data_IF_330317448349
#
_entry.id   IF_330317448349
#
_cell.length_a   1.000
_cell.length_b   1.000
_cell.length_c   1.000
_cell.angle_alpha   90.00
_cell.angle_beta   90.00
_cell.angle_gamma   90.00
#
_symmetry.space_group_name_H-M   'P 1'
#
loop_
_entity.id
_entity.type
_entity.pdbx_description
1 polymer ?
#
# COMPACT_ATOMS: atom_id res chain seq x y z
N UNK A 1 -16.57 24.21 -10.90
CA UNK A 1 -16.91 23.35 -11.96
C UNK A 1 -16.34 22.10 -11.23
N UNK A 2 -17.40 20.86 -11.26
CA UNK A 2 -17.25 19.53 -10.81
C UNK A 2 -16.24 19.06 -11.49
N UNK A 3 -15.19 18.42 -10.99
CA UNK A 3 -13.94 17.61 -11.92
C UNK A 3 -14.41 16.41 -12.74
N UNK A 4 -14.85 16.51 -14.16
CA UNK A 4 -15.21 15.60 -14.91
C UNK A 4 -14.80 14.31 -15.07
N UNK A 5 -15.29 12.97 -14.19
CA UNK A 5 -14.79 11.58 -13.77
C UNK A 5 -14.25 11.15 -15.34
N UNK A 6 -13.67 10.44 -15.61
CA UNK A 6 -12.98 10.09 -16.76
C UNK A 6 -14.16 8.70 -16.46
N UNK A 7 -14.49 8.01 -16.78
CA UNK A 7 -14.69 6.86 -17.10
C UNK A 7 -14.20 5.41 -17.38
N UNK A 8 -12.86 5.84 -18.22
CA UNK A 8 -12.35 4.83 -18.61
C UNK A 8 -10.84 4.40 -17.24
N UNK A 9 -10.48 5.71 -16.49
CA UNK A 9 -9.95 5.94 -15.22
C UNK A 9 -10.49 5.06 -14.25
N UNK A 10 -11.74 5.25 -14.31
CA UNK A 10 -12.81 4.50 -13.39
C UNK A 10 -13.15 3.34 -13.97
N UNK A 11 -13.19 2.87 -14.64
CA UNK A 11 -13.45 1.23 -15.36
C UNK A 11 -11.88 0.61 -14.73
N UNK A 12 -10.99 1.05 -15.00
CA UNK A 12 -9.44 0.59 -14.93
C UNK A 12 -9.32 0.09 -13.25
N UNK A 13 -10.14 0.95 -12.61
CA UNK A 13 -9.84 1.32 -11.10
C UNK A 13 -10.94 0.04 -10.73
N UNK A 14 -12.16 -0.13 -11.04
CA UNK A 14 -13.06 -1.02 -10.93
C UNK A 14 -12.24 -2.51 -11.46
N UNK A 15 -12.15 -2.88 -12.94
CA UNK A 15 -10.98 -3.63 -13.09
C UNK A 15 -9.88 -4.38 -11.97
N UNK A 16 -9.21 -3.52 -11.83
CA UNK A 16 -8.27 -3.98 -10.70
C UNK A 16 -8.39 -4.58 -9.15
N UNK A 17 -9.39 -3.32 -9.18
CA UNK A 17 -10.16 -4.03 -7.57
C UNK A 17 -10.55 -5.33 -7.62
N UNK A 18 -11.51 -6.05 -9.16
CA UNK A 18 -12.14 -7.44 -9.23
C UNK A 18 -10.40 -8.27 -9.38
N UNK A 19 -9.60 -7.85 -10.05
CA UNK A 19 -8.78 -8.57 -10.14
C UNK A 19 -7.64 -8.74 -8.98
N UNK A 20 -7.58 -7.77 -7.89
CA UNK A 20 -7.06 -8.14 -6.78
C UNK A 20 -8.16 -9.23 -5.80
N UNK A 21 -9.27 -9.25 -5.79
CA UNK A 21 -9.96 -9.88 -4.93
C UNK A 21 -9.95 -11.53 -6.09
N UNK A 22 -9.83 -11.34 -6.85
CA UNK A 22 -9.77 -13.01 -7.60
C UNK A 22 -8.37 -13.36 -7.36
N UNK A 23 -7.27 -12.63 -7.35
CA UNK A 23 -5.78 -13.17 -7.13
C UNK A 23 -5.89 -13.18 -5.55
N UNK A 24 -6.79 -13.33 -4.29
CA UNK A 24 -6.54 -13.58 -3.19
C UNK A 24 -7.74 -14.56 -2.93
N UNK A 25 -8.70 -15.11 -4.26
CA UNK A 25 -9.44 -16.23 -3.92
C UNK A 25 -9.04 -17.46 -4.45
N UNK A 26 -7.66 -17.86 -4.76
CA UNK A 26 -6.97 -19.03 -5.12
C UNK A 26 -7.90 -19.13 -6.56
N UNK A 27 -8.41 -18.32 -7.26
CA UNK A 27 -9.03 -18.49 -8.67
C UNK A 27 -7.72 -19.00 -9.66
N UNK A 28 -7.53 -20.15 -10.43
CA UNK A 28 -6.72 -20.24 -11.21
C UNK A 28 -6.56 -19.03 -12.17
N UNK A 29 -5.29 -19.13 -12.71
CA UNK A 29 -4.60 -18.18 -13.02
C UNK A 29 -3.89 -16.50 -12.04
N UNK A 30 -4.13 -16.94 -10.81
CA UNK A 30 -3.87 -16.28 -10.02
C UNK A 30 -1.92 -15.40 -9.75
N UNK A 31 -1.75 -16.44 -10.47
CA UNK A 31 0.07 -16.17 -11.41
C UNK A 31 0.18 -14.62 -12.19
N UNK A 32 -1.15 -14.98 -13.08
CA UNK A 32 -0.71 -13.74 -14.53
C UNK A 32 -1.46 -12.32 -14.04
N UNK A 33 -2.50 -12.73 -12.70
CA UNK A 33 -2.92 -11.39 -12.04
C UNK A 33 -1.65 -10.85 -11.23
N UNK A 34 -1.05 -11.48 -10.51
CA UNK A 34 0.11 -10.93 -9.77
C UNK A 34 1.09 -10.31 -10.51
N UNK A 35 1.21 -10.62 -11.63
CA UNK A 35 1.93 -9.95 -12.74
C UNK A 35 2.15 -8.31 -12.81
N UNK A 36 0.54 -7.95 -12.73
CA UNK A 36 0.49 -6.95 -13.05
C UNK A 36 -0.93 -5.63 -12.64
N UNK A 37 -1.44 -6.62 -11.27
CA UNK A 37 -2.46 -5.39 -10.89
C UNK A 37 -1.81 -5.05 -9.67
N UNK A 38 -0.80 -5.01 -9.28
CA UNK A 38 -0.03 -3.93 -8.36
C UNK A 38 0.29 -2.82 -9.23
N UNK A 39 1.15 -3.14 -10.27
CA UNK A 39 1.67 -2.52 -11.13
C UNK A 39 0.75 -1.49 -11.78
N UNK A 40 -0.54 -1.90 -11.87
CA UNK A 40 -1.90 -1.06 -12.30
C UNK A 40 -2.32 0.22 -11.38
N UNK A 41 -2.24 -0.05 -10.32
CA UNK A 41 -2.77 0.82 -8.93
C UNK A 41 -1.23 1.64 -9.06
N UNK A 42 -0.44 1.39 -9.03
CA UNK A 42 0.75 2.68 -9.16
C UNK A 42 0.96 3.87 -10.15
N UNK A 43 0.99 2.81 -11.08
CA UNK A 43 0.34 3.69 -12.52
C UNK A 43 -0.47 4.56 -12.35
N UNK A 44 -2.01 4.63 -11.92
CA UNK A 44 -3.08 5.22 -11.89
C UNK A 44 -2.81 6.14 -10.89
N UNK A 45 -1.74 5.65 -9.53
CA UNK A 45 -1.62 6.83 -8.77
C UNK A 45 -0.67 7.87 -9.01
N UNK A 46 0.10 7.30 -9.96
CA UNK A 46 1.28 8.32 -10.50
C UNK A 46 0.19 9.17 -11.94
N UNK A 47 -0.80 8.76 -12.68
CA UNK A 47 -1.35 9.55 -13.41
C UNK A 47 -2.36 10.59 -13.18
N UNK A 48 -2.78 10.10 -11.79
CA UNK A 48 -3.35 11.34 -10.55
C UNK A 48 -2.15 11.92 -9.66
N UNK A 49 -1.17 11.96 -9.82
CA UNK A 49 -0.21 12.90 -8.93
C UNK A 49 -0.34 14.43 -9.30
N UNK A 50 -0.72 14.98 -8.53
CA UNK A 50 -0.72 16.18 -8.91
C UNK A 50 -0.31 17.48 -7.77
N UNK A 51 0.99 18.05 -7.58
CA UNK A 51 1.20 18.82 -6.18
C UNK A 51 0.35 20.46 -6.43
N UNK A 52 -0.64 20.22 -6.70
CA UNK A 52 -1.67 22.02 -6.84
C UNK A 52 -1.99 21.97 -5.51
N UNK A 53 -1.82 23.35 -4.85
CA UNK A 53 -2.11 23.50 -3.32
C UNK A 53 -0.74 22.80 -2.50
N UNK A 54 -0.02 22.69 -3.07
CA UNK A 54 1.63 22.43 -2.72
C UNK A 54 2.02 21.44 -1.67
N UNK A 55 3.07 21.11 -1.36
CA UNK A 55 3.26 19.42 -0.53
C UNK A 55 2.57 19.37 0.65
N UNK A 56 2.42 20.52 1.21
CA UNK A 56 1.47 20.21 2.73
C UNK A 56 0.18 19.65 2.20
N UNK A 57 -0.53 20.45 1.20
CA UNK A 57 -2.12 19.93 1.25
C UNK A 57 -1.81 18.15 0.00
N UNK A 58 -0.89 18.28 -0.47
CA UNK A 58 -0.75 16.30 -0.49
C UNK A 58 -0.56 15.94 0.29
N UNK A 59 0.37 16.18 1.25
CA UNK A 59 0.74 15.08 2.33
C UNK A 59 -0.71 14.93 3.19
N UNK A 60 -1.53 16.16 3.64
CA UNK A 60 -2.74 16.17 4.27
C UNK A 60 -3.73 15.51 3.75
N UNK A 61 -3.76 15.66 1.99
CA UNK A 61 -4.93 14.55 1.30
C UNK A 61 -4.51 13.14 1.84
N UNK A 62 -3.10 13.06 1.55
CA UNK A 62 -2.59 11.18 1.06
C UNK A 62 -3.27 10.59 2.62
N UNK A 63 -2.60 11.52 3.65
CA UNK A 63 -2.95 11.59 5.05
C UNK A 63 -4.61 10.88 5.03
N UNK A 64 -5.34 11.61 4.79
CA UNK A 64 -7.09 11.63 4.88
C UNK A 64 -6.92 9.82 4.32
N UNK A 65 -6.88 9.99 2.57
CA UNK A 65 -7.13 9.34 1.76
C UNK A 65 -6.52 7.84 1.63
N UNK A 66 -5.07 7.52 2.74
CA UNK A 66 -4.76 6.39 2.35
C UNK A 66 -3.92 5.66 3.77
N UNK A 67 -3.61 6.60 4.78
CA UNK A 67 -3.32 6.80 6.20
C UNK A 67 -4.49 6.38 7.04
N UNK A 68 -5.17 7.15 6.93
CA UNK A 68 -6.58 7.39 8.11
C UNK A 68 -7.37 6.08 7.61
N UNK A 69 -7.80 5.64 6.37
CA UNK A 69 -8.31 4.46 6.15
C UNK A 69 -7.89 2.84 6.74
N UNK A 70 -6.12 3.02 6.35
CA UNK A 70 -5.37 1.74 6.64
C UNK A 70 -5.33 1.66 8.47
N UNK A 71 -4.89 2.97 9.00
CA UNK A 71 -4.77 2.60 10.41
C UNK A 71 -6.13 1.87 10.97
N UNK A 72 -7.31 2.46 10.44
CA UNK A 72 -8.79 2.64 10.60
C UNK A 72 -9.67 1.01 10.95
N UNK A 73 -8.95 0.78 9.63
CA UNK A 73 -9.07 -0.57 9.46
C UNK A 73 -8.48 -1.94 10.01
N UNK A 74 -7.05 -1.88 10.30
CA UNK A 74 -6.09 -2.39 11.13
C UNK A 74 -6.94 -2.52 12.57
N UNK A 75 -7.16 -1.35 12.92
CA UNK A 75 -8.03 -1.15 14.09
C UNK A 75 -8.82 -1.41 14.74
N UNK A 76 -9.84 -1.81 13.48
CA UNK A 76 -10.80 -2.44 13.33
C UNK A 76 -10.96 -3.64 13.70
N UNK A 77 -10.15 -4.34 12.38
CA UNK A 77 -9.10 -5.87 12.69
C UNK A 77 -8.82 -6.22 14.10
N UNK A 78 -7.88 -5.48 14.52
CA UNK A 78 -7.52 -6.01 15.69
C UNK A 78 -8.73 -5.97 16.64
N UNK A 79 -9.63 -4.85 17.11
CA UNK A 79 -10.56 -5.34 17.74
C UNK A 79 -11.42 -5.98 17.72
N UNK A 80 -11.59 -6.27 16.64
CA UNK A 80 -12.70 -7.74 16.37
C UNK A 80 -12.16 -8.77 16.31
N UNK A 81 -10.38 -9.23 16.51
CA UNK A 81 -9.77 -10.35 16.42
C UNK A 81 -10.59 -11.52 17.26
N UNK A 82 -10.89 -11.10 18.26
CA UNK A 82 -11.23 -11.99 19.42
C UNK A 82 -12.38 -13.19 19.07
N UNK A 83 -13.56 -12.00 18.45
CA UNK A 83 -14.51 -12.52 18.03
C UNK A 83 -14.49 -12.84 16.57
N UNK A 84 -13.37 -12.61 16.35
CA UNK A 84 -13.14 -13.45 14.17
C UNK A 84 -12.18 -15.02 15.09
N UNK A 85 -11.85 -14.99 16.14
CA UNK A 85 -11.24 -16.25 16.21
C UNK A 85 -12.28 -17.45 17.47
N UNK A 86 -13.25 -17.01 17.60
CA UNK A 86 -14.77 -17.28 18.25
C UNK A 86 -15.43 -17.85 17.38
N UNK A 87 -15.92 -17.26 16.08
CA UNK A 87 -16.46 -17.80 15.04
C UNK A 87 -15.53 -18.27 13.72
N UNK A 88 -14.25 -18.79 13.99
CA UNK A 88 -13.46 -19.79 13.06
C UNK A 88 -13.05 -18.71 11.78
N UNK A 89 -13.24 -17.44 11.73
CA UNK A 89 -12.95 -17.10 10.29
C UNK A 89 -11.14 -16.60 10.76
N UNK A 90 -10.78 -16.57 12.05
CA UNK A 90 -9.38 -16.72 11.95
C UNK A 90 -8.86 -17.68 12.99
N UNK A 91 -7.60 -18.54 13.01
CA UNK A 91 -7.16 -19.49 13.19
C UNK A 91 -5.83 -18.50 14.28
N UNK A 92 -5.86 -19.85 15.71
CA UNK A 92 -4.96 -19.55 16.35
C UNK A 92 -3.87 -21.22 16.17
N UNK A 93 -4.07 -22.47 15.43
CA UNK A 93 -3.57 -23.24 15.24
C UNK A 93 -2.63 -23.58 14.52
N UNK A 94 -1.15 -23.10 15.21
CA UNK A 94 0.10 -23.40 14.97
C UNK A 94 0.59 -24.01 13.85
N UNK A 95 -0.34 -25.46 13.33
CA UNK A 95 -0.03 -25.83 12.43
C UNK A 95 -0.22 -25.63 11.52
N UNK A 96 -1.28 -24.39 10.97
CA UNK A 96 -1.77 -23.58 9.51
C UNK A 96 0.14 -22.72 9.67
N UNK A 97 0.25 -21.79 10.37
CA UNK A 97 1.26 -21.12 10.24
C UNK A 97 2.35 -21.98 9.40
N UNK A 98 2.59 -23.05 9.96
CA UNK A 98 3.50 -24.00 8.59
C UNK A 98 3.53 -24.22 7.33
N UNK A 99 2.48 -23.51 6.83
CA UNK A 99 1.86 -23.43 5.39
C UNK A 99 1.70 -23.11 4.77
N UNK A 100 3.11 -22.28 3.80
CA UNK A 100 3.56 -20.89 3.23
C UNK A 100 2.50 -20.21 2.64
N UNK A 101 2.47 -18.79 3.28
CA UNK A 101 1.30 -17.76 3.22
C UNK A 101 -0.31 -17.98 3.86
N UNK A 102 0.29 -18.72 4.86
CA UNK A 102 -1.04 -18.25 5.88
C UNK A 102 -0.07 -17.67 7.21
N UNK A 103 -0.85 -17.16 7.67
CA UNK A 103 -0.92 -16.82 9.32
C UNK A 103 -1.96 -16.84 10.43
N UNK A 104 -0.65 -17.07 11.40
CA UNK A 104 -1.69 -17.23 12.61
C UNK A 104 -1.81 -15.89 13.75
N UNK A 105 -3.15 -15.77 14.23
CA UNK A 105 -2.95 -14.73 15.26
C UNK A 105 -3.54 -15.30 16.72
N UNK A 106 -3.63 -14.53 17.25
CA UNK A 106 -3.55 -14.98 19.08
C UNK A 106 -4.39 -14.19 19.58
N UNK A 107 -5.09 -14.00 20.94
CA UNK A 107 -6.10 -13.45 21.83
C UNK A 107 -5.61 -12.38 21.63
N UNK A 108 -6.23 -11.04 21.90
CA UNK A 108 -5.45 -9.83 22.21
C UNK A 108 -6.52 -9.07 22.99
N UNK A 109 -5.74 -8.79 24.39
CA UNK A 109 -6.25 -7.64 25.05
C UNK A 109 -6.01 -6.58 24.88
N UNK A 110 -6.74 -5.98 25.81
CA UNK A 110 -7.00 -4.73 25.36
C UNK A 110 -5.55 -3.55 25.19
N UNK A 111 -4.68 -3.80 26.18
CA UNK A 111 -3.33 -3.49 26.03
C UNK A 111 -2.63 -3.40 24.74
N UNK A 112 -2.57 -4.98 24.16
CA UNK A 112 -2.42 -5.07 22.92
C UNK A 112 -2.54 -4.40 21.61
N UNK A 113 -4.57 -4.23 22.26
CA UNK A 113 -5.11 -3.27 21.02
C UNK A 113 -4.41 -1.93 21.21
N UNK A 114 -3.90 -1.31 22.19
CA UNK A 114 -3.83 0.42 22.21
C UNK A 114 -2.32 0.02 21.68
N UNK A 115 -1.35 -0.99 21.94
CA UNK A 115 -0.15 -1.03 21.28
C UNK A 115 -0.02 -1.66 19.93
N UNK A 116 -0.87 -2.61 19.05
CA UNK A 116 -0.98 -2.46 18.06
C UNK A 116 -1.32 -1.16 17.25
N UNK A 117 -2.66 -0.57 18.02
CA UNK A 117 -3.00 0.75 16.98
C UNK A 117 -1.96 1.79 17.16
N UNK A 118 -1.12 1.78 18.19
CA UNK A 118 0.46 2.80 17.44
C UNK A 118 0.92 2.35 16.80
N UNK A 119 1.99 0.81 16.95
CA UNK A 119 2.52 0.55 15.35
C UNK A 119 1.47 0.84 14.27
N UNK A 120 0.26 0.67 14.14
CA UNK A 120 -0.46 1.00 12.81
C UNK A 120 -0.53 2.61 12.20
N UNK A 121 0.07 3.65 13.84
CA UNK A 121 0.25 4.67 12.57
C UNK A 121 1.73 5.13 11.98
N UNK A 122 2.70 4.19 13.05
CA UNK A 122 3.95 4.07 12.10
C UNK A 122 4.35 3.05 10.84
N UNK A 123 3.44 2.40 10.53
CA UNK A 123 3.12 1.64 9.31
C UNK A 123 3.68 0.20 9.78
N UNK A 124 3.93 0.03 11.29
CA UNK A 124 4.72 -1.43 11.47
C UNK A 124 4.07 -2.77 11.72
N UNK A 125 4.23 -3.25 11.20
CA UNK A 125 3.30 -5.07 11.38
C UNK A 125 1.95 -5.23 10.21
N UNK A 126 1.25 -6.09 10.05
CA UNK A 126 -0.21 -6.29 9.29
C UNK A 126 -1.15 -7.37 10.71
N UNK A 127 -2.19 -7.21 10.18
CA UNK A 127 -3.43 -8.12 10.75
C UNK A 127 -3.39 -9.42 9.67
N UNK A 128 -3.88 -10.48 9.83
CA UNK A 128 -4.15 -11.83 9.20
C UNK A 128 -5.16 -11.10 8.35
N UNK A 129 -6.13 -10.73 8.40
CA UNK A 129 -7.10 -10.20 7.66
C UNK A 129 -6.57 -8.74 6.80
N UNK A 130 -6.08 -8.04 7.47
CA UNK A 130 -5.14 -7.08 6.86
C UNK A 130 -4.17 -6.98 5.66
N UNK A 131 -3.58 -8.57 5.40
CA UNK A 131 -2.95 -9.56 4.44
C UNK A 131 -2.24 -8.21 3.23
N UNK A 132 -3.32 -8.01 2.56
CA UNK A 132 -3.26 -6.93 0.94
C UNK A 132 -3.06 -5.62 1.74
N UNK A 133 -2.90 -5.02 2.96
CA UNK A 133 -3.16 -3.53 2.88
C UNK A 133 -1.50 -2.59 3.21
N UNK A 134 -0.69 -3.90 3.00
CA UNK A 134 0.43 -3.37 2.94
C UNK A 134 0.74 -2.57 1.46
N UNK A 135 0.08 -3.01 0.63
CA UNK A 135 -0.27 -1.76 -0.71
C UNK A 135 -0.36 -0.09 -0.40
N UNK A 136 -1.33 -0.68 0.50
CA UNK A 136 -1.55 0.83 1.04
C UNK A 136 -0.56 1.62 1.69
N UNK A 137 0.28 1.17 2.17
CA UNK A 137 1.57 1.35 3.03
C UNK A 137 2.72 1.96 2.16
N UNK A 138 2.97 1.00 1.19
CA UNK A 138 3.32 1.21 -0.39
C UNK A 138 2.96 2.18 -1.00
N UNK A 139 1.86 2.48 -1.68
CA UNK A 139 1.45 3.43 -1.65
C UNK A 139 1.50 4.91 -1.22
N UNK A 140 1.24 4.82 0.27
CA UNK A 140 1.57 6.36 0.93
C UNK A 140 2.77 6.20 0.69
N UNK A 141 3.94 5.54 1.09
CA UNK A 141 5.19 6.04 0.85
C UNK A 141 6.05 6.20 -0.51
N UNK A 142 5.53 5.45 -1.63
CA UNK A 142 6.11 5.65 -2.67
C UNK A 142 5.55 7.71 -3.09
N UNK A 143 4.14 7.43 -2.83
CA UNK A 143 3.36 9.10 -3.02
C UNK A 143 4.31 10.27 -2.57
N UNK A 144 4.41 10.01 -1.14
CA UNK A 144 4.97 10.97 -0.19
C UNK A 144 6.47 11.03 -0.80
N UNK A 145 7.36 10.08 -0.91
CA UNK A 145 8.98 10.23 -1.66
C UNK A 145 8.71 10.85 -3.12
N UNK A 146 8.26 10.60 -3.67
CA UNK A 146 7.67 10.99 -5.09
C UNK A 146 7.17 12.77 -4.79
N UNK A 147 6.64 13.16 -4.51
CA UNK A 147 6.24 14.24 -3.81
C UNK A 147 7.79 15.07 -3.54
N UNK A 148 8.41 14.95 -2.59
CA UNK A 148 9.37 15.52 -2.39
C UNK A 148 10.25 15.59 -3.05
N UNK A 149 10.66 14.44 -3.75
CA UNK A 149 11.72 14.33 -5.43
C UNK A 149 11.24 15.53 -6.23
N UNK A 150 9.76 15.39 -6.38
CA UNK A 150 9.35 16.73 -7.55
C UNK A 150 9.81 17.82 -6.75
N UNK A 151 9.42 18.39 -6.03
CA UNK A 151 9.68 19.36 -5.16
C UNK A 151 11.23 19.88 -5.41
N UNK A 152 12.54 18.90 -4.75
CA UNK A 152 13.23 19.25 -4.93
C UNK A 152 13.91 19.66 -6.50
N UNK A 153 13.34 18.37 -7.42
CA UNK A 153 13.66 19.03 -8.74
C UNK A 153 13.12 20.33 -9.21
N UNK A 154 12.02 20.28 -9.18
CA UNK A 154 11.60 21.99 -9.09
C UNK A 154 12.56 22.80 -8.70
N UNK A 155 12.90 22.62 -7.98
CA UNK A 155 13.83 23.78 -6.95
C UNK A 155 15.21 23.89 -7.59
N UNK A 156 15.60 22.67 -8.01
CA UNK A 156 16.49 22.87 -8.34
C UNK A 156 17.24 22.87 -10.22
N UNK A 157 15.99 22.90 -10.54
CA UNK A 157 15.90 23.14 -12.33
C UNK A 157 15.24 24.50 -12.44
N UNK A 158 14.99 25.33 -11.20
CA UNK A 158 14.62 26.74 -11.52
C UNK A 158 13.14 26.71 -12.21
N UNK A 159 12.50 25.13 -12.37
CA UNK A 159 10.99 25.52 -12.68
C UNK A 159 11.27 25.12 -14.12
N UNK A 160 12.34 24.63 -14.56
CA UNK A 160 12.51 23.91 -16.00
C UNK A 160 11.84 22.72 -16.07
N UNK A 161 11.93 22.32 -17.17
CA UNK A 161 11.19 20.22 -17.45
C UNK A 161 11.92 19.36 -16.63
N UNK A 162 11.35 18.68 -15.84
CA UNK A 162 11.55 17.56 -14.93
C UNK A 162 11.51 16.58 -15.72
N UNK A 163 11.18 16.39 -16.44
CA UNK A 163 10.55 14.77 -17.21
C UNK A 163 11.60 14.06 -17.16
N UNK A 164 12.39 14.56 -17.78
CA UNK A 164 14.10 13.68 -18.22
C UNK A 164 14.57 13.46 -16.67
N UNK A 165 14.76 14.16 -15.81
CA UNK A 165 15.52 13.90 -14.45
C UNK A 165 14.56 13.11 -13.66
N UNK A 166 13.22 12.64 -13.71
CA UNK A 166 12.14 12.01 -13.26
C UNK A 166 12.58 10.64 -13.77
N UNK A 167 12.73 10.57 -14.91
CA UNK A 167 12.75 9.30 -15.79
C UNK A 167 14.19 8.40 -15.21
N UNK A 168 15.19 9.38 -15.41
CA UNK A 168 16.51 9.01 -14.90
C UNK A 168 16.47 8.22 -13.55
N UNK A 169 16.09 9.06 -12.70
CA UNK A 169 15.81 9.01 -11.18
C UNK A 169 15.03 7.97 -11.13
N UNK A 170 13.48 7.40 -11.68
CA UNK A 170 12.90 6.39 -11.47
C UNK A 170 13.95 5.07 -12.30
N UNK A 171 14.81 5.05 -13.61
CA UNK A 171 15.21 4.30 -13.89
C UNK A 171 16.48 3.85 -12.41
N UNK A 172 17.24 4.96 -11.94
CA UNK A 172 18.12 4.41 -10.55
C UNK A 172 17.49 3.65 -9.71
N UNK A 173 15.98 4.18 -9.39
CA UNK A 173 15.40 3.79 -8.16
C UNK A 173 14.83 2.39 -8.14
N UNK A 174 14.91 1.97 -9.53
CA UNK A 174 14.80 0.42 -10.14
C UNK A 174 15.08 -0.38 -10.16
N UNK A 175 16.66 -0.08 -10.55
CA UNK A 175 18.26 -0.43 -10.24
C UNK A 175 18.42 -0.64 -9.17
N UNK A 176 18.26 0.40 -8.18
CA UNK A 176 18.63 0.42 -7.12
C UNK A 176 17.78 -0.99 -5.93
N UNK A 177 16.80 -0.68 -6.19
CA UNK A 177 15.57 -1.34 -5.21
C UNK A 177 15.70 -3.00 -6.36
N UNK A 178 16.36 -2.97 -7.47
CA UNK A 178 16.41 -4.60 -7.40
C UNK A 178 18.03 -5.64 -7.04
N UNK A 179 18.71 -4.66 -6.94
CA UNK A 179 20.37 -4.80 -6.48
C UNK A 179 20.18 -4.45 -5.26
N UNK A 180 19.31 -4.30 -4.15
CA UNK A 180 18.71 -4.66 -2.98
C UNK A 180 18.05 -6.18 -2.95
N UNK A 181 17.31 -6.17 -3.38
CA UNK A 181 16.70 -7.53 -4.01
C UNK A 181 17.58 -8.32 -4.03
N UNK A 182 18.10 -8.64 -4.28
CA UNK A 182 19.40 -9.41 -5.46
C UNK A 182 20.23 -9.87 -3.46
N UNK A 183 20.85 -8.94 -2.94
CA UNK A 183 21.54 -9.19 -1.87
C UNK A 183 20.55 -9.48 -0.20
N UNK A 184 19.21 -10.17 -1.01
CA UNK A 184 18.51 -10.15 0.51
C UNK A 184 18.05 -9.06 0.89
N UNK A 185 18.53 -7.69 1.18
CA UNK A 185 18.14 -6.34 1.95
C UNK A 185 16.54 -5.96 1.61
N UNK A 186 16.20 -6.50 2.44
CA UNK A 186 14.55 -6.01 2.51
C UNK A 186 14.14 -4.58 3.58
N UNK A 187 14.24 -3.37 2.80
CA UNK A 187 14.04 -2.17 3.53
C UNK A 187 12.57 -2.57 3.67
N UNK A 188 12.05 -2.21 5.26
CA UNK A 188 10.87 -2.16 5.63
C UNK A 188 9.67 -3.55 5.97
N UNK A 189 10.76 -4.52 5.70
CA UNK A 189 10.29 -5.86 5.87
C UNK A 189 9.13 -6.55 4.98
N UNK A 190 9.12 -5.80 3.68
CA UNK A 190 8.45 -6.21 2.12
C UNK A 190 9.05 -7.34 1.79
#
# INVERSE_FOLDING_TARGET
>A
MAKQRDPVLDSMRGIGIVLMVLGHSGFPGTDYIYLFHMALFFMLSGWFFSLRGGLVHFVRRKLVTLWLPFVAANTVFTVCNNLFLRLNILTADARIAEIPGNSVTAPVSIKDIIGRTVHWCVFDGGTQLGGAMWFIQALFQISLLYAVIEVLLQKLLHGGDTLIPQGLLSGVLLWVGWHCNQIGWNVWGL
#
